data_IF_190610275045
#
_entry.id   IF_190610275045
#
_cell.length_a   1.000
_cell.length_b   1.000
_cell.length_c   1.000
_cell.angle_alpha   90.00
_cell.angle_beta   90.00
_cell.angle_gamma   90.00
#
_symmetry.space_group_name_H-M   'P 1'
#
loop_
_entity.id
_entity.type
_entity.pdbx_description
1 polymer ?
#
# COMPACT_ATOMS: atom_id res chain seq x y z
N UNK A 1 7.84 -2.75 -15.23
CA UNK A 1 8.52 -3.08 -14.13
C UNK A 1 7.66 -2.48 -12.83
N UNK A 2 7.03 -3.48 -12.46
CA UNK A 2 6.37 -3.66 -11.23
C UNK A 2 6.79 -4.46 -9.92
N UNK A 3 7.42 -3.54 -8.80
CA UNK A 3 7.34 -4.72 -7.81
C UNK A 3 6.52 -4.82 -7.37
N UNK A 4 5.46 -5.78 -7.07
CA UNK A 4 4.69 -6.52 -6.76
C UNK A 4 5.01 -7.66 -5.42
N UNK A 5 5.40 -7.31 -3.99
CA UNK A 5 5.07 -8.06 -3.40
C UNK A 5 3.91 -9.09 -3.54
N UNK A 6 3.67 -9.90 -4.29
CA UNK A 6 2.40 -11.14 -3.97
C UNK A 6 2.58 -11.81 -2.79
N UNK A 7 2.25 -11.91 -1.86
CA UNK A 7 2.09 -12.62 -1.11
C UNK A 7 0.40 -13.90 -1.81
N UNK A 8 0.88 -14.86 -2.14
CA UNK A 8 -0.03 -15.91 -2.72
C UNK A 8 -0.91 -16.39 -1.37
N UNK A 9 -2.18 -16.15 -0.63
CA UNK A 9 -2.43 -16.71 0.36
C UNK A 9 -3.94 -17.19 -0.37
N UNK A 10 -4.74 -18.86 -0.65
CA UNK A 10 -5.82 -19.33 -0.65
C UNK A 10 -6.63 -19.54 0.82
N UNK A 11 -7.57 -18.77 0.75
CA UNK A 11 -8.43 -19.29 2.27
C UNK A 11 -8.31 -18.33 3.13
N UNK A 12 -9.14 -17.41 3.50
CA UNK A 12 -9.33 -16.39 4.77
C UNK A 12 -8.56 -16.00 6.02
N UNK A 13 -9.33 -14.57 5.84
CA UNK A 13 -8.52 -13.01 6.86
C UNK A 13 -7.70 -12.67 6.59
N UNK A 14 -7.75 -11.57 5.44
CA UNK A 14 -7.40 -10.39 5.31
C UNK A 14 -6.18 -10.00 5.68
N UNK A 15 -5.25 -10.22 5.21
CA UNK A 15 -3.75 -9.44 4.88
C UNK A 15 -3.76 -8.48 4.18
N UNK A 16 -3.18 -6.79 4.52
CA UNK A 16 -3.26 -6.02 4.12
C UNK A 16 -2.03 -5.68 3.24
N UNK A 17 -1.89 -5.77 1.75
CA UNK A 17 -0.65 -5.83 0.53
C UNK A 17 -0.52 -4.58 0.89
N UNK A 18 0.56 -4.15 1.30
CA UNK A 18 1.82 -2.96 1.36
C UNK A 18 2.08 -2.99 -0.34
N UNK A 19 1.90 -1.76 -0.63
CA UNK A 19 1.49 -1.24 -2.29
C UNK A 19 3.25 -0.29 -2.74
N UNK A 20 3.82 -1.26 -2.79
CA UNK A 20 5.10 -0.25 -3.75
C UNK A 20 5.12 -0.19 -5.13
N UNK A 21 6.07 0.25 -5.60
CA UNK A 21 6.84 0.66 -6.89
C UNK A 21 6.76 1.36 -7.68
N UNK A 22 7.15 1.34 -9.20
CA UNK A 22 7.21 2.62 -9.94
C UNK A 22 5.94 3.34 -10.84
N UNK A 23 5.34 4.09 -11.44
CA UNK A 23 4.66 4.22 -11.72
C UNK A 23 3.38 4.73 -10.63
N UNK A 24 3.65 5.78 -9.76
CA UNK A 24 2.57 5.51 -8.62
C UNK A 24 1.13 6.08 -8.88
N UNK A 25 1.47 6.94 -10.17
CA UNK A 25 -0.21 7.38 -10.67
C UNK A 25 -0.68 6.16 -11.92
N UNK A 26 -0.29 5.29 -12.38
CA UNK A 26 -0.55 4.21 -13.08
C UNK A 26 -0.46 2.83 -12.70
N UNK A 27 0.75 1.86 -12.61
CA UNK A 27 0.73 0.50 -12.17
C UNK A 27 0.34 0.42 -10.90
N UNK A 28 0.75 1.54 -10.12
CA UNK A 28 0.79 1.30 -8.46
C UNK A 28 -0.91 1.33 -8.04
N UNK A 29 -1.32 3.03 -8.61
CA UNK A 29 -2.86 2.99 -8.07
C UNK A 29 -3.74 1.95 -8.94
N UNK A 30 -3.71 1.12 -10.25
CA UNK A 30 -4.12 0.38 -10.91
C UNK A 30 -4.27 -0.99 -10.12
N UNK A 31 -3.31 -1.45 -9.62
CA UNK A 31 -2.99 -2.79 -8.91
C UNK A 31 -3.72 -2.41 -7.36
N UNK A 32 -3.50 -1.29 -6.88
CA UNK A 32 -4.06 -0.46 -5.93
C UNK A 32 -5.95 -0.73 -5.72
N UNK A 33 -6.61 -0.12 -6.61
CA UNK A 33 -7.72 -0.32 -7.04
C UNK A 33 -8.59 -1.54 -7.35
N UNK A 34 -7.43 -2.34 -7.77
CA UNK A 34 -8.02 -3.97 -8.26
C UNK A 34 -7.91 -4.83 -6.90
N UNK A 35 -7.10 -4.34 -6.26
CA UNK A 35 -6.76 -5.28 -4.78
C UNK A 35 -8.11 -4.63 -3.84
N UNK A 36 -8.40 -3.51 -4.10
CA UNK A 36 -9.70 -2.93 -3.33
C UNK A 36 -10.99 -3.48 -3.69
N UNK A 37 -11.06 -3.48 -4.75
CA UNK A 37 -12.55 -4.31 -5.43
C UNK A 37 -12.80 -5.35 -5.37
N UNK A 38 -11.48 -6.28 -5.01
CA UNK A 38 -11.57 -7.77 -4.39
C UNK A 38 -11.61 -7.94 -2.83
N UNK A 39 -12.18 -6.61 -1.89
CA UNK A 39 -11.91 -6.27 -0.35
C UNK A 39 -10.96 -6.85 -0.28
N UNK A 40 -9.91 -6.28 -0.48
CA UNK A 40 -8.28 -6.16 0.21
C UNK A 40 -7.75 -4.85 0.73
N UNK A 41 -7.80 -4.64 2.27
CA UNK A 41 -7.58 -3.57 2.58
C UNK A 41 -6.38 -3.36 2.36
N UNK A 42 -5.93 -2.18 1.67
CA UNK A 42 -4.55 -1.88 0.95
C UNK A 42 -4.07 -0.80 1.53
N UNK A 43 -2.39 -1.09 2.28
CA UNK A 43 -1.47 0.35 2.35
C UNK A 43 -0.32 0.77 1.38
N UNK A 44 -1.11 2.16 1.07
CA UNK A 44 0.36 2.35 0.12
C UNK A 44 1.35 2.99 1.17
N UNK A 45 2.68 2.38 0.62
CA UNK A 45 4.06 3.03 1.32
C UNK A 45 4.39 3.78 0.21
N UNK A 46 4.46 5.36 0.30
CA UNK A 46 4.57 6.18 -0.42
C UNK A 46 6.67 6.60 -1.05
N UNK A 47 7.06 6.83 0.20
CA UNK A 47 8.24 6.67 0.16
C UNK A 47 8.83 5.44 -0.62
N UNK A 48 8.62 4.52 -0.49
CA UNK A 48 9.06 3.27 -1.36
C UNK A 48 8.30 3.05 -2.85
N UNK A 49 7.75 4.25 -3.21
CA UNK A 49 7.35 4.61 -4.89
C UNK A 49 7.48 5.95 -5.49
N UNK A 50 7.80 5.24 -6.82
CA UNK A 50 8.23 6.11 -7.61
C UNK A 50 7.30 6.93 -8.65
N UNK A 51 6.76 7.74 -9.20
CA UNK A 51 6.27 8.71 -9.94
C UNK A 51 6.94 8.91 -11.09
N UNK A 52 6.19 8.64 -12.47
CA UNK A 52 7.01 9.24 -13.72
C UNK A 52 6.81 10.79 -13.72
N UNK A 53 5.77 11.58 -13.36
CA UNK A 53 5.75 12.88 -12.75
C UNK A 53 5.37 13.23 -11.55
N UNK A 54 6.60 13.97 -10.65
CA UNK A 54 6.27 14.42 -9.62
C UNK A 54 5.52 15.13 -8.98
N UNK A 55 5.12 16.27 -9.82
CA UNK A 55 3.51 17.04 -9.48
C UNK A 55 2.31 15.81 -9.17
N UNK A 56 2.23 14.98 -9.74
CA UNK A 56 1.11 13.56 -9.64
C UNK A 56 1.64 12.98 -8.19
N UNK A 57 2.44 13.24 -7.50
CA UNK A 57 2.51 12.30 -6.15
C UNK A 57 1.57 12.80 -5.30
N UNK A 58 1.30 14.01 -5.19
CA UNK A 58 0.16 14.59 -4.36
C UNK A 58 -1.25 14.43 -4.44
N UNK A 59 -1.20 14.57 -6.02
CA UNK A 59 -3.11 13.73 -6.02
C UNK A 59 -2.93 12.52 -5.94
N UNK A 60 -2.13 11.69 -6.21
CA UNK A 60 -2.30 10.05 -6.50
C UNK A 60 -2.25 9.76 -5.46
N UNK A 61 -1.59 10.65 -3.87
CA UNK A 61 -1.56 10.11 -2.64
C UNK A 61 -3.20 10.70 -2.33
N UNK A 62 -3.91 11.83 -2.68
CA UNK A 62 -5.16 12.55 -2.26
C UNK A 62 -6.49 11.02 -2.51
N UNK A 63 -5.76 11.12 -4.15
CA UNK A 63 -6.96 10.14 -4.50
C UNK A 63 -7.35 8.51 -3.73
N UNK A 64 -5.86 8.38 -3.09
CA UNK A 64 -5.94 6.86 -2.03
C UNK A 64 -7.42 7.14 -0.61
N UNK A 65 -6.69 8.68 -0.36
CA UNK A 65 -6.85 9.58 1.10
C UNK A 65 -8.96 9.62 0.99
N UNK A 66 -9.43 10.17 -0.16
CA UNK A 66 -10.64 10.65 -0.78
C UNK A 66 -11.52 9.59 0.23
N UNK A 67 -12.77 10.16 0.59
CA UNK A 67 -14.02 9.34 1.10
C UNK A 67 -13.71 8.88 2.32
N UNK A 68 -12.62 8.72 3.21
CA UNK A 68 -12.18 8.34 4.06
C UNK A 68 -10.98 7.00 3.82
N UNK A 69 -10.52 7.14 2.89
CA UNK A 69 -9.20 5.92 2.74
C UNK A 69 -10.31 4.90 1.54
N UNK A 70 -10.80 5.68 0.60
CA UNK A 70 -12.29 4.63 0.06
C UNK A 70 -10.62 3.30 -0.33
N UNK A 71 -8.91 3.60 -0.92
CA UNK A 71 -8.90 2.62 -1.74
C UNK A 71 -7.75 2.22 -0.86
N UNK A 72 -7.82 2.50 0.91
CA UNK A 72 -6.85 1.96 2.18
C UNK A 72 -6.25 3.31 2.55
N UNK A 73 -5.10 3.07 3.12
CA UNK A 73 -3.90 3.40 4.15
C UNK A 73 -2.88 3.85 3.30
N UNK A 74 -2.46 5.47 3.74
CA UNK A 74 -0.94 5.62 3.18
C UNK A 74 0.28 5.76 4.41
N UNK A 75 1.22 5.06 4.07
CA UNK A 75 2.56 5.57 5.24
C UNK A 75 3.61 5.54 4.52
N UNK A 76 4.62 5.71 5.17
CA UNK A 76 6.09 5.68 5.05
C UNK A 76 6.46 4.33 5.42
N UNK A 77 7.94 4.07 4.69
CA UNK A 77 8.56 2.69 5.34
C UNK A 77 9.17 2.53 6.60
N UNK A 78 9.42 4.16 7.50
CA UNK A 78 9.65 4.14 8.60
C UNK A 78 8.90 3.62 9.57
N UNK A 79 7.24 4.01 9.69
CA UNK A 79 5.92 4.19 10.14
C UNK A 79 5.84 2.51 10.18
N UNK A 80 5.99 1.91 8.59
CA UNK A 80 5.71 0.42 8.61
C UNK A 80 6.78 -0.24 9.31
N UNK A 81 7.92 -0.48 9.27
CA UNK A 81 9.39 -1.03 10.28
C UNK A 81 8.77 -0.71 11.74
N UNK A 82 8.50 0.41 12.19
CA UNK A 82 8.08 0.63 13.37
C UNK A 82 7.49 -0.07 14.24
N UNK A 83 5.45 -0.04 13.17
CA UNK A 83 4.90 -0.93 13.70
C UNK A 83 5.18 -2.79 13.30
N UNK A 84 5.54 -3.37 12.40
CA UNK A 84 6.22 -4.77 12.46
C UNK A 84 7.43 -4.71 13.66
N UNK A 85 8.31 -3.80 13.87
CA UNK A 85 9.10 -4.35 15.22
C UNK A 85 7.88 -4.28 16.57
N UNK A 86 7.13 -3.30 16.85
CA UNK A 86 6.06 -3.38 17.96
C UNK A 86 5.55 -4.61 17.68
N UNK A 87 4.86 -5.01 16.40
CA UNK A 87 4.15 -6.29 16.45
C UNK A 87 4.91 -7.68 17.01
N UNK A 88 6.28 -7.58 16.61
CA UNK A 88 7.36 -8.38 16.69
C UNK A 88 7.63 -8.75 18.01
N UNK A 89 7.78 -7.66 18.69
CA UNK A 89 7.81 -7.77 20.18
C UNK A 89 6.67 -8.35 21.09
N UNK A 90 5.72 -7.60 20.75
CA UNK A 90 4.60 -8.75 21.59
C UNK A 90 4.09 -9.94 20.88
N UNK A 91 4.69 -10.45 19.87
CA UNK A 91 4.34 -11.70 19.61
C UNK A 91 5.70 -12.68 20.28
N UNK A 92 6.59 -11.90 20.62
CA UNK A 92 8.13 -12.74 21.12
C UNK A 92 8.10 -11.89 22.23
N UNK A 93 7.70 -12.03 23.86
CA UNK A 93 8.29 -11.48 24.50
C UNK A 93 8.94 -11.58 25.29
#
# INVERSE_FOLDING_TARGET
VGVVGHARVQDQQALQPAVVGAGLETCVHSTMRSANDRGLECLLVLDACVAYDPDLVAPARSQVEMSGGIFGAVGDTSAVLDALNLLNERLHP
#
